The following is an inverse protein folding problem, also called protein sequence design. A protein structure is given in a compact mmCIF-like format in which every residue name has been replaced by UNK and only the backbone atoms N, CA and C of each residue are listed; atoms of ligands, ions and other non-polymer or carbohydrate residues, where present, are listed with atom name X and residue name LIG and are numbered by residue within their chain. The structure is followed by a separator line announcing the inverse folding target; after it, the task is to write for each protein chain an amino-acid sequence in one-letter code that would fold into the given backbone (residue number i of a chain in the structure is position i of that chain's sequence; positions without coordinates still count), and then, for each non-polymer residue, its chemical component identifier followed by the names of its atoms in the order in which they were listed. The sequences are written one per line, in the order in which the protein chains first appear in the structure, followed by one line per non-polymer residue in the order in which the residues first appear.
data_IF_437433584142
#
_entry.id   IF_437433584142
#
_cell.length_a   1.000
_cell.length_b   1.000
_cell.length_c   1.000
_cell.angle_alpha   90.00
_cell.angle_beta   90.00
_cell.angle_gamma   90.00
#
_symmetry.space_group_name_H-M   'P 1'
#
loop_
_entity.id
_entity.type
_entity.pdbx_description
1 polymer ?
#
# COMPACT_ATOMS: atom_id res chain seq x y z
N UNK A 1 15.02 -21.46 -5.25
CA UNK A 1 13.05 -21.03 -4.10
C UNK A 1 13.38 -19.48 -5.15
N UNK A 2 14.21 -18.64 -4.12
CA UNK A 2 14.01 -17.00 -4.66
C UNK A 2 13.52 -16.85 -5.39
N UNK A 3 13.92 -17.15 -6.75
CA UNK A 3 14.04 -16.51 -8.03
C UNK A 3 12.56 -16.81 -8.72
N UNK A 4 11.65 -17.80 -8.39
CA UNK A 4 10.08 -18.34 -8.98
C UNK A 4 9.27 -16.96 -7.32
N UNK A 5 9.86 -16.87 -6.51
CA UNK A 5 9.52 -16.00 -5.21
C UNK A 5 9.27 -14.64 -5.70
N UNK A 6 10.35 -14.39 -6.56
CA UNK A 6 10.19 -12.71 -6.31
C UNK A 6 9.83 -12.59 -7.32
N UNK A 7 9.47 -13.20 -8.89
CA UNK A 7 8.60 -13.12 -10.13
C UNK A 7 7.26 -13.05 -9.77
N UNK A 8 6.85 -13.65 -8.77
CA UNK A 8 5.60 -14.37 -8.43
C UNK A 8 4.56 -12.89 -7.33
N UNK A 9 5.53 -12.58 -6.53
CA UNK A 9 5.37 -10.92 -5.64
C UNK A 9 5.25 -9.53 -6.69
N UNK A 10 6.38 -9.79 -7.79
CA UNK A 10 6.52 -8.74 -9.04
C UNK A 10 5.20 -8.68 -9.59
N UNK A 11 4.60 -10.06 -9.63
CA UNK A 11 2.95 -10.11 -10.66
C UNK A 11 1.88 -9.62 -9.90
N UNK A 12 2.15 -9.83 -8.23
CA UNK A 12 1.24 -9.71 -7.53
C UNK A 12 1.21 -7.92 -7.20
N UNK A 13 1.90 -7.31 -6.94
CA UNK A 13 2.40 -5.79 -6.81
C UNK A 13 2.29 -5.46 -8.02
N UNK A 14 2.63 -5.66 -9.07
CA UNK A 14 1.92 -4.94 -10.54
C UNK A 14 0.22 -4.68 -10.85
N UNK A 15 0.08 -6.31 -10.14
CA UNK A 15 -1.27 -6.32 -10.49
C UNK A 15 -2.40 -5.07 -9.72
N UNK A 16 -2.04 -5.35 -8.79
CA UNK A 16 -2.46 -4.22 -7.03
C UNK A 16 -2.17 -2.79 -7.73
N UNK A 17 -1.18 -2.20 -8.33
CA UNK A 17 -0.32 -1.17 -8.39
C UNK A 17 -1.71 -0.54 -9.60
N UNK A 18 -2.19 -1.45 -11.09
CA UNK A 18 -2.18 -1.19 -11.65
C UNK A 18 -4.11 -1.01 -11.58
N UNK A 19 -4.59 -1.90 -10.38
CA UNK A 19 -5.81 -1.98 -10.01
C UNK A 19 -5.90 -0.65 -9.13
N UNK A 20 -4.76 -0.15 -8.23
CA UNK A 20 -4.62 0.92 -7.81
C UNK A 20 -5.21 1.93 -8.16
N UNK A 21 -4.72 2.37 -9.78
CA UNK A 21 -4.75 3.57 -10.36
C UNK A 21 -6.04 2.91 -11.45
N UNK A 22 -6.70 2.63 -11.54
CA UNK A 22 -8.05 1.91 -12.02
C UNK A 22 -9.35 2.47 -11.16
N UNK A 23 -8.49 2.27 -9.59
CA UNK A 23 -10.10 2.76 -8.88
C UNK A 23 -10.12 4.31 -8.80
N UNK A 24 -9.05 5.11 -9.36
CA UNK A 24 -8.96 6.22 -9.32
C UNK A 24 -10.45 6.65 -10.08
N UNK A 25 -10.08 6.39 -11.40
CA UNK A 25 -11.10 6.42 -12.23
C UNK A 25 -12.80 5.74 -12.31
N UNK A 26 -12.45 4.77 -11.44
CA UNK A 26 -13.60 4.24 -11.50
C UNK A 26 -14.73 4.39 -10.60
N UNK A 27 -16.30 4.89 -11.14
CA UNK A 27 -17.33 4.87 -10.46
C UNK A 27 -17.11 4.27 -8.87
N UNK A 28 -17.75 5.42 -7.75
CA UNK A 28 -18.12 4.79 -6.49
C UNK A 28 -18.46 3.32 -6.21
N UNK A 29 -19.77 2.85 -6.98
CA UNK A 29 -19.98 1.47 -7.30
C UNK A 29 -19.17 0.34 -7.12
N UNK A 30 -18.19 0.84 -8.11
CA UNK A 30 -17.01 -0.60 -8.73
C UNK A 30 -15.69 -0.46 -7.61
N UNK A 31 -15.58 0.95 -7.14
CA UNK A 31 -14.37 0.78 -5.99
C UNK A 31 -13.69 -0.11 -5.04
N UNK A 32 -15.03 -0.61 -4.40
CA UNK A 32 -14.81 -1.76 -3.28
C UNK A 32 -14.68 -2.71 -4.06
N UNK A 33 -14.71 -3.41 -5.30
CA UNK A 33 -14.36 -4.86 -5.42
C UNK A 33 -12.88 -4.64 -6.38
N UNK A 34 -12.75 -3.41 -6.88
CA UNK A 34 -11.57 -3.15 -7.14
C UNK A 34 -10.74 -3.35 -5.97
N UNK A 35 -10.87 -2.64 -4.48
CA UNK A 35 -10.34 -2.78 -3.53
C UNK A 35 -10.24 -3.86 -2.49
N UNK A 36 -10.78 -4.66 -2.92
CA UNK A 36 -10.75 -6.28 -2.59
C UNK A 36 -10.06 -7.09 -3.36
N UNK A 37 -10.08 -6.67 -4.76
CA UNK A 37 -9.23 -7.45 -5.80
C UNK A 37 -7.27 -6.81 -5.31
N UNK A 38 -7.01 -5.65 -5.13
CA UNK A 38 -5.88 -5.17 -4.54
C UNK A 38 -5.61 -5.52 -2.89
N UNK A 39 -6.54 -5.69 -2.21
CA UNK A 39 -6.27 -6.06 -0.89
C UNK A 39 -5.93 -7.56 -1.19
N UNK A 40 -6.69 -8.53 -2.05
CA UNK A 40 -6.15 -10.31 -2.07
C UNK A 40 -4.56 -10.55 -2.97
N UNK A 41 -5.01 -8.97 -3.70
CA UNK A 41 -3.34 -9.36 -4.25
C UNK A 41 -1.79 -9.04 -4.23
N UNK A 42 -2.31 -7.84 -2.88
CA UNK A 42 -1.14 -7.36 -1.68
C UNK A 42 -1.02 -8.33 -0.46
N UNK A 43 -1.90 -9.12 -0.08
CA UNK A 43 -1.90 -10.28 0.74
C UNK A 43 -1.24 -11.51 0.50
N UNK A 44 -1.11 -11.48 -1.10
CA UNK A 44 -0.78 -13.17 -1.49
C UNK A 44 0.99 -12.80 -1.71
N UNK A 45 0.94 -11.34 -1.85
CA UNK A 45 2.69 -10.97 -2.07
C UNK A 45 3.16 -10.83 -0.76
N UNK A 46 2.31 -10.12 0.13
CA UNK A 46 2.83 -10.65 1.72
C UNK A 46 3.20 -11.85 2.38
N UNK A 47 2.05 -13.13 2.06
CA UNK A 47 2.37 -14.34 2.24
C UNK A 47 3.89 -14.94 1.64
N UNK A 48 4.10 -14.52 0.72
CA UNK A 48 5.65 -14.85 0.27
C UNK A 48 6.85 -14.31 0.41
N UNK A 49 6.75 -12.56 0.17
CA UNK A 49 7.62 -12.30 1.16
C UNK A 49 7.16 -11.24 2.42
N UNK A 50 7.13 -11.52 3.46
CA UNK A 50 6.82 -10.34 4.42
C UNK A 50 7.53 -8.81 4.13
N UNK A 51 6.38 -8.16 3.97
CA UNK A 51 6.96 -6.41 3.62
C UNK A 51 6.27 -5.77 2.21
N UNK A 52 6.83 -6.79 1.16
CA UNK A 52 6.45 -6.75 -0.07
C UNK A 52 5.34 -5.68 -0.59
N UNK A 53 3.94 -6.12 -0.01
CA UNK A 53 2.81 -5.51 -0.58
C UNK A 53 2.59 -4.28 0.72
N UNK A 54 3.11 -4.45 1.64
CA UNK A 54 2.53 -3.46 2.75
C UNK A 54 3.04 -1.85 2.63
N UNK A 55 3.57 -1.48 1.56
CA UNK A 55 3.78 -0.22 1.36
C UNK A 55 2.34 0.51 0.39
N UNK A 56 1.85 -0.77 -0.52
CA UNK A 56 0.85 -0.15 -1.39
C UNK A 56 -0.70 -0.56 -0.46
N UNK A 57 -0.41 -1.58 0.32
CA UNK A 57 -1.84 -1.63 1.23
C UNK A 57 -2.07 -0.50 2.30
N UNK A 58 -0.47 0.64 2.67
CA UNK A 58 -0.99 1.91 3.34
C UNK A 58 -1.44 2.68 2.21
N UNK A 59 -0.93 2.71 1.36
CA UNK A 59 -1.68 3.37 0.54
C UNK A 59 -3.18 3.43 -0.18
N UNK A 60 -3.53 2.20 -0.27
CA UNK A 60 -4.70 1.70 -0.39
C UNK A 60 -5.52 2.30 1.01
N UNK A 61 -5.45 1.88 2.25
CA UNK A 61 -6.17 2.35 3.47
C UNK A 61 -5.99 3.85 3.47
N UNK A 62 -4.78 4.82 3.04
CA UNK A 62 -5.28 6.08 2.83
C UNK A 62 -6.29 6.76 2.05
N UNK A 63 -6.02 5.55 0.73
CA UNK A 63 -7.49 5.90 -0.03
C UNK A 63 -8.87 5.59 0.58
N UNK A 64 -9.10 4.82 1.46
CA UNK A 64 -10.25 4.34 2.27
C UNK A 64 -10.13 5.41 3.45
N UNK A 65 -9.35 6.34 3.61
CA UNK A 65 -9.20 7.10 4.66
C UNK A 65 -9.65 6.27 6.14
N UNK A 66 -8.50 5.25 6.37
CA UNK A 66 -8.63 4.87 7.45
C UNK A 66 -7.06 4.97 7.93
N UNK A 67 -6.73 5.58 9.07
CA UNK A 67 -5.53 6.33 8.94
C UNK A 67 -5.24 5.40 9.99
N UNK A 68 -5.89 4.43 11.11
CA UNK A 68 -5.26 3.29 11.72
C UNK A 68 -4.75 2.13 11.08
N UNK A 69 -5.42 1.87 9.88
CA UNK A 69 -4.99 0.50 9.18
C UNK A 69 -3.76 1.07 8.37
N UNK A 70 -3.67 2.21 7.87
CA UNK A 70 -3.01 3.32 7.05
C UNK A 70 -1.61 3.06 7.76
N UNK A 71 -1.85 3.35 9.37
CA UNK A 71 -0.35 3.47 10.01
C UNK A 71 0.02 2.34 10.54
N UNK A 72 -0.22 1.14 10.10
CA UNK A 72 -0.05 -0.45 10.42
C UNK A 72 0.57 -1.17 9.64
N UNK A 73 0.21 -0.73 8.25
CA UNK A 73 0.44 -0.86 7.12
C UNK A 73 1.86 -0.08 6.80
N UNK A 74 2.07 0.85 7.11
CA UNK A 74 3.49 1.69 6.73
C UNK A 74 4.55 1.39 7.75
N UNK A 75 4.06 1.09 9.62
CA UNK A 75 4.78 0.41 10.48
C UNK A 75 5.65 -1.08 9.83
N UNK A 76 4.33 -1.94 9.41
CA UNK A 76 4.92 -3.10 8.60
C UNK A 76 5.90 -2.68 7.85
N UNK A 77 5.94 -1.77 6.62
CA UNK A 77 7.00 -1.51 5.75
C UNK A 77 8.16 -1.36 5.91
N UNK A 78 8.21 -0.54 7.33
CA UNK A 78 9.10 0.04 7.90
C UNK A 78 10.05 -1.46 8.59
N UNK A 79 9.24 -2.38 8.94
CA UNK A 79 9.77 -3.37 9.42
C UNK A 79 10.62 -4.03 8.82
N UNK A 80 10.00 -4.52 7.42
CA UNK A 80 10.86 -5.49 6.62
C UNK A 80 11.86 -4.56 5.37
N UNK A 81 12.06 -3.08 5.50
CA UNK A 81 12.80 -2.78 4.73
C UNK A 81 12.30 -2.56 3.32
N UNK A 82 10.70 -2.43 3.41
CA UNK A 82 9.90 -2.13 1.88
C UNK A 82 9.11 -0.15 2.00
N UNK A 83 9.73 0.04 3.03
CA UNK A 83 9.22 1.37 3.11
C UNK A 83 10.03 2.12 1.90
N UNK A 84 9.69 3.32 1.41
CA UNK A 84 10.26 4.27 0.57
C UNK A 84 10.81 5.32 1.22
N UNK A 85 11.71 5.73 0.44
CA UNK A 85 11.87 7.26 1.45
C UNK A 85 11.41 8.46 1.93
N UNK A 86 11.35 8.99 2.76
CA UNK A 86 11.00 10.08 3.36
C UNK A 86 10.23 10.97 2.39
N UNK A 87 10.66 11.55 1.19
CA UNK A 87 10.26 12.50 -0.06
C UNK A 87 9.06 11.72 -0.32
N UNK A 88 9.17 10.61 -1.01
CA UNK A 88 8.05 9.63 -1.81
C UNK A 88 7.10 9.59 -0.63
N UNK A 89 7.32 8.92 0.74
CA UNK A 89 5.92 9.24 1.08
C UNK A 89 5.43 10.12 1.41
N UNK A 90 6.10 11.60 1.52
CA UNK A 90 5.61 13.35 1.82
C UNK A 90 4.95 13.55 0.47
N UNK A 91 5.20 13.13 -0.30
CA UNK A 91 4.82 13.22 -2.08
C UNK A 91 3.90 12.29 -2.54
N UNK A 92 3.62 11.18 -1.80
CA UNK A 92 2.37 10.54 -1.92
C UNK A 92 0.95 11.24 -1.84
N UNK A 93 0.22 11.43 -2.79
CA UNK A 93 -1.51 11.75 -2.98
C UNK A 93 -2.14 11.02 -2.00
N UNK A 94 -1.67 9.56 -2.07
CA UNK A 94 -2.72 9.16 -0.74
C UNK A 94 -2.87 9.06 0.61
N UNK A 95 -1.42 9.31 0.74
CA UNK A 95 -1.50 9.91 2.45
C UNK A 95 -1.32 11.60 2.73
N UNK A 96 -1.61 12.17 1.51
CA UNK A 96 -1.95 13.36 2.16
C UNK A 96 -3.05 14.09 2.86
N UNK A 97 -4.44 13.25 3.12
CA UNK A 97 -5.05 13.66 4.47
C UNK A 97 -4.74 13.23 6.02
N UNK A 98 -3.42 12.54 5.31
CA UNK A 98 -2.40 12.32 7.16
C UNK A 98 -1.18 13.51 7.23
N UNK A 99 -1.41 14.21 5.96
CA UNK A 99 0.21 15.30 6.48
C UNK A 99 -0.09 16.07 7.63
N UNK A 100 -1.17 16.67 7.89
CA UNK A 100 -1.18 17.37 9.16
C UNK A 100 -1.56 16.89 10.62
N UNK A 101 -1.68 15.14 9.92
CA UNK A 101 -1.92 14.44 11.97
C UNK A 101 -0.35 14.10 12.76
N UNK A 102 -0.90 14.27 13.39
CA UNK A 102 0.53 14.07 14.42
C UNK A 102 1.44 13.32 14.44
N UNK A 103 0.09 12.10 14.49
CA UNK A 103 1.03 10.42 14.00
C UNK A 103 2.05 10.58 12.94
N UNK A 104 1.47 11.29 11.71
CA UNK A 104 2.01 11.03 10.45
C UNK A 104 3.58 11.64 10.69
N UNK A 105 3.43 12.85 10.95
CA UNK A 105 4.45 14.40 11.45
C UNK A 105 5.34 13.33 12.27
N UNK A 106 4.89 13.18 13.31
CA UNK A 106 6.05 11.98 14.05
C UNK A 106 6.78 10.72 13.44
N UNK A 107 5.68 10.05 12.20
CA UNK A 107 6.12 8.95 11.79
C UNK A 107 7.51 9.31 10.41
N UNK A 108 7.54 10.48 10.22
CA UNK A 108 8.44 10.77 9.54
C UNK A 108 9.58 11.49 9.97
N UNK A 109 9.52 12.72 11.03
CA UNK A 109 10.28 12.97 11.57
C UNK A 109 11.34 11.43 12.62
#
# INVERSE_FOLDING_TARGET
MAHSDEKQVKQFLQHAEAKLLHAEFAPPEAREEIWHEVKDALIRAEKIVPGSGAWLMACLHGRQQNPEMCRKWLERAKKHGALPDGVTIQSNPHLKLFHDSDWFQIYLG
#
